data_IF_149245445147
#
_entry.id   IF_149245445147
#
_cell.length_a   1.000
_cell.length_b   1.000
_cell.length_c   1.000
_cell.angle_alpha   90.00
_cell.angle_beta   90.00
_cell.angle_gamma   90.00
#
_symmetry.space_group_name_H-M   'P 1'
#
loop_
_entity.id
_entity.type
_entity.pdbx_description
1 polymer ?
#
# COMPACT_ATOMS: atom_id res chain seq x y z
N UNK A 1 75.28 19.89 -12.19
CA UNK A 1 74.37 18.94 -13.63
C UNK A 1 73.37 17.93 -12.53
N UNK A 2 72.00 18.28 -12.09
CA UNK A 2 70.87 17.73 -11.20
C UNK A 2 69.70 17.92 -11.69
N UNK A 3 69.00 18.15 -12.41
CA UNK A 3 67.64 18.36 -12.80
C UNK A 3 67.25 17.31 -13.69
N UNK A 4 67.95 16.03 -13.78
CA UNK A 4 67.44 14.72 -14.42
C UNK A 4 66.35 13.67 -13.94
N UNK A 5 66.43 13.44 -12.61
CA UNK A 5 65.68 12.25 -11.52
C UNK A 5 64.34 12.69 -11.45
N UNK A 6 64.52 13.76 -11.22
CA UNK A 6 63.27 14.72 -10.75
C UNK A 6 61.64 14.83 -11.68
N UNK A 7 62.15 15.18 -12.82
CA UNK A 7 61.62 15.16 -14.35
C UNK A 7 61.12 13.67 -14.64
N UNK A 8 61.73 13.01 -14.45
CA UNK A 8 61.68 11.52 -15.21
C UNK A 8 60.37 10.86 -14.16
N UNK A 9 60.88 10.90 -12.70
CA UNK A 9 60.01 10.20 -11.97
C UNK A 9 58.68 10.84 -12.16
N UNK A 10 58.44 12.20 -12.07
CA UNK A 10 57.08 12.98 -12.11
C UNK A 10 56.50 12.65 -13.79
N UNK A 11 57.11 12.43 -14.70
CA UNK A 11 56.36 12.06 -16.36
C UNK A 11 55.91 10.56 -15.67
N UNK A 12 56.68 9.72 -15.47
CA UNK A 12 56.53 8.72 -15.39
C UNK A 12 55.10 7.95 -14.10
N UNK A 13 55.42 8.88 -13.01
CA UNK A 13 53.44 9.17 -12.30
C UNK A 13 52.14 9.54 -13.23
N UNK A 14 52.69 10.76 -13.63
CA UNK A 14 51.92 11.02 -14.61
C UNK A 14 51.26 10.50 -16.01
N UNK A 15 52.05 9.64 -16.65
CA UNK A 15 51.65 8.55 -17.23
C UNK A 15 51.18 7.44 -16.21
N UNK A 16 51.52 7.02 -15.65
CA UNK A 16 50.74 5.84 -15.05
C UNK A 16 49.71 6.11 -14.05
N UNK A 17 49.41 7.60 -13.66
CA UNK A 17 48.30 8.08 -13.28
C UNK A 17 46.81 8.38 -13.90
N UNK A 18 47.51 8.79 -15.74
CA UNK A 18 46.80 9.00 -16.52
C UNK A 18 46.58 7.36 -17.08
N UNK A 19 47.22 6.79 -16.98
CA UNK A 19 46.86 5.11 -17.03
C UNK A 19 45.80 4.75 -16.33
N UNK A 20 45.99 4.54 -14.90
CA UNK A 20 44.90 4.49 -14.07
C UNK A 20 43.69 5.12 -14.09
N UNK A 21 43.33 6.34 -14.33
CA UNK A 21 42.43 7.17 -14.64
C UNK A 21 42.13 6.49 -15.99
N UNK A 22 42.42 6.27 -16.86
CA UNK A 22 41.99 5.99 -18.22
C UNK A 22 41.53 4.53 -17.82
N UNK A 23 42.04 3.61 -17.20
CA UNK A 23 41.61 2.26 -16.92
C UNK A 23 40.28 2.19 -15.89
N UNK A 24 40.65 3.25 -14.91
CA UNK A 24 39.09 3.63 -14.29
C UNK A 24 38.03 4.22 -14.97
N UNK A 25 38.43 5.06 -16.14
CA UNK A 25 37.18 5.34 -16.66
C UNK A 25 36.54 4.62 -17.62
N UNK A 26 37.43 3.15 -18.62
CA UNK A 26 37.18 2.36 -19.16
C UNK A 26 36.47 1.36 -18.36
N UNK A 27 36.34 0.98 -16.99
CA UNK A 27 35.81 0.14 -15.85
C UNK A 27 34.44 0.99 -15.69
N UNK A 28 34.40 2.34 -15.25
CA UNK A 28 32.68 2.76 -15.19
C UNK A 28 32.19 3.23 -16.82
N UNK A 29 33.07 3.27 -17.45
CA UNK A 29 32.12 2.73 -19.02
C UNK A 29 31.80 2.02 -19.33
N UNK A 30 32.61 0.61 -18.91
CA UNK A 30 32.31 -0.58 -18.92
C UNK A 30 30.79 -0.91 -18.38
N UNK A 31 30.74 -0.37 -16.53
CA UNK A 31 29.28 -0.53 -15.97
C UNK A 31 28.53 0.19 -16.41
N UNK A 32 29.02 1.10 -17.53
CA UNK A 32 27.55 1.81 -17.57
C UNK A 32 26.68 1.41 -18.96
N UNK A 33 27.88 1.26 -19.48
CA UNK A 33 27.60 -0.13 -21.21
C UNK A 33 26.95 -1.16 -20.59
N UNK A 34 26.88 -1.71 -19.71
CA UNK A 34 26.41 -2.80 -19.01
C UNK A 34 24.67 -2.22 -17.87
N UNK A 35 25.05 -1.15 -17.91
CA UNK A 35 23.69 -0.69 -16.82
C UNK A 35 23.09 -0.38 -18.15
N UNK A 36 23.32 0.22 -19.33
CA UNK A 36 22.75 0.41 -20.51
C UNK A 36 22.28 -0.51 -21.15
N UNK A 37 22.93 -1.69 -21.21
CA UNK A 37 22.41 -2.84 -21.97
C UNK A 37 21.29 -3.76 -20.89
N UNK A 38 21.46 -3.73 -19.65
CA UNK A 38 20.39 -3.94 -18.51
C UNK A 38 18.88 -3.50 -18.94
N UNK A 39 19.43 -2.13 -18.87
CA UNK A 39 18.18 -1.19 -19.19
C UNK A 39 17.29 -1.10 -20.49
N UNK A 40 18.51 -1.28 -21.58
CA UNK A 40 17.74 -1.37 -23.19
C UNK A 40 17.18 -2.93 -22.69
N UNK A 41 18.09 -4.10 -22.38
CA UNK A 41 17.37 -5.29 -21.80
C UNK A 41 15.72 -5.19 -21.54
N UNK A 42 15.81 -4.66 -20.13
CA UNK A 42 14.80 -4.36 -19.77
C UNK A 42 13.27 -3.61 -20.31
N UNK A 43 14.18 -2.67 -21.46
CA UNK A 43 12.86 -1.95 -22.38
C UNK A 43 12.42 -2.73 -23.57
N UNK A 44 13.69 -3.58 -23.90
CA UNK A 44 13.35 -4.45 -24.71
C UNK A 44 12.32 -5.89 -24.59
N UNK A 45 12.07 -5.99 -22.86
CA UNK A 45 11.05 -6.86 -22.85
C UNK A 45 9.69 -6.52 -22.00
N UNK A 46 9.68 -4.78 -22.58
CA UNK A 46 8.68 -4.08 -22.32
C UNK A 46 8.37 -3.88 -24.21
N UNK A 47 9.54 -3.13 -24.71
CA UNK A 47 8.69 -3.07 -26.29
C UNK A 47 8.24 -4.73 -26.57
N UNK A 48 8.63 -6.14 -26.40
CA UNK A 48 8.12 -7.32 -26.59
C UNK A 48 7.05 -7.48 -25.88
N UNK A 49 6.36 -7.12 -25.15
CA UNK A 49 5.46 -7.23 -24.16
C UNK A 49 4.14 -6.23 -24.94
N UNK A 50 4.86 -4.84 -25.42
CA UNK A 50 3.91 -4.06 -26.63
C UNK A 50 3.84 -4.66 -27.43
N UNK A 51 4.95 -5.58 -28.17
CA UNK A 51 4.90 -6.28 -29.53
C UNK A 51 3.81 -7.03 -29.40
N UNK A 52 3.51 -8.26 -28.25
CA UNK A 52 2.72 -9.19 -27.94
C UNK A 52 1.76 -8.49 -27.49
N UNK A 53 1.30 -7.65 -27.38
CA UNK A 53 0.17 -6.93 -26.88
C UNK A 53 -0.40 -6.41 -28.05
N UNK A 54 0.55 -6.01 -29.03
CA UNK A 54 0.09 -5.89 -30.32
C UNK A 54 -0.31 -6.40 -31.78
N UNK A 55 0.35 -7.53 -31.67
CA UNK A 55 0.08 -8.98 -32.32
C UNK A 55 -1.02 -9.33 -31.63
N UNK A 56 -0.81 -9.41 -29.82
CA UNK A 56 -3.09 -10.23 -29.80
C UNK A 56 -3.58 -9.19 -30.53
N UNK A 57 -3.80 -7.90 -30.82
CA UNK A 57 -4.58 -7.17 -30.92
C UNK A 57 -5.03 -7.33 -32.81
N UNK A 58 -3.46 -7.66 -33.64
CA UNK A 58 -3.62 -7.92 -34.77
C UNK A 58 -4.45 -9.15 -35.40
N UNK A 59 -4.51 -9.83 -34.06
CA UNK A 59 -5.32 -11.04 -34.17
C UNK A 59 -6.23 -11.19 -33.79
N UNK A 60 -6.65 -10.70 -32.65
CA UNK A 60 -7.98 -9.84 -31.95
C UNK A 60 -8.88 -9.01 -33.44
N UNK A 61 -8.37 -8.41 -34.74
CA UNK A 61 -8.78 -8.16 -35.59
C UNK A 61 -8.69 -8.56 -36.66
N UNK A 62 -7.72 -10.22 -36.96
CA UNK A 62 -8.04 -11.06 -38.12
C UNK A 62 -9.36 -12.03 -37.97
N UNK A 63 -9.64 -12.51 -36.41
CA UNK A 63 -10.32 -12.64 -36.03
C UNK A 63 -11.81 -12.33 -35.65
N UNK A 64 -12.07 -10.90 -36.03
CA UNK A 64 -13.39 -10.07 -36.05
C UNK A 64 -13.81 -9.99 -37.57
N UNK A 65 -12.59 -10.40 -39.01
CA UNK A 65 -13.05 -10.45 -39.59
C UNK A 65 -13.06 -11.76 -40.33
N UNK A 66 -13.35 -12.60 -39.62
CA UNK A 66 -13.77 -14.39 -39.82
C UNK A 66 -14.99 -14.48 -39.23
N UNK A 67 -15.54 -13.83 -38.59
CA UNK A 67 -16.31 -13.89 -37.98
C UNK A 67 -17.94 -13.45 -38.23
N UNK A 68 -19.23 -13.65 -38.19
CA UNK A 68 -20.80 -13.70 -39.29
C UNK A 68 -20.45 -12.40 -38.18
N UNK A 69 -21.61 -11.44 -38.56
CA UNK A 69 -22.09 -10.65 -37.73
C UNK A 69 -23.17 -10.81 -36.48
N UNK A 70 -23.00 -11.09 -35.57
CA UNK A 70 -23.69 -10.99 -34.23
C UNK A 70 -23.72 -9.61 -33.20
N UNK A 71 -25.36 -8.81 -33.20
CA UNK A 71 -24.75 -8.08 -32.50
C UNK A 71 -24.35 -8.04 -31.02
N UNK A 72 -24.58 -9.39 -30.00
CA UNK A 72 -24.17 -9.62 -28.83
C UNK A 72 -22.82 -9.65 -28.78
N UNK A 73 -22.13 -10.32 -29.77
CA UNK A 73 -20.23 -10.72 -30.51
C UNK A 73 -20.15 -9.08 -30.20
N UNK A 74 -20.56 -8.10 -31.13
CA UNK A 74 -19.92 -6.63 -31.37
C UNK A 74 -19.62 -6.04 -29.97
N UNK A 75 -21.10 -6.26 -29.28
CA UNK A 75 -21.23 -5.12 -27.90
C UNK A 75 -19.69 -6.20 -27.22
N UNK A 76 -19.53 -7.23 -27.29
CA UNK A 76 -18.67 -7.72 -26.00
C UNK A 76 -17.40 -7.35 -26.37
N UNK A 77 -16.97 -7.21 -28.13
CA UNK A 77 -15.68 -7.04 -28.63
C UNK A 77 -15.19 -4.80 -28.10
N UNK A 78 -16.33 -4.64 -28.69
CA UNK A 78 -16.47 -3.29 -27.79
C UNK A 78 -16.04 -2.73 -26.69
N UNK A 79 -16.46 -4.09 -25.77
CA UNK A 79 -16.38 -3.64 -24.24
C UNK A 79 -14.81 -4.18 -23.73
N UNK A 80 -14.35 -5.16 -24.44
CA UNK A 80 -13.07 -5.61 -24.57
C UNK A 80 -12.06 -4.55 -25.25
N UNK A 81 -12.21 -3.48 -26.19
CA UNK A 81 -10.70 -2.75 -27.17
C UNK A 81 -11.02 -1.16 -26.07
N UNK A 82 -12.54 -0.86 -25.35
CA UNK A 82 -12.98 -0.09 -24.34
C UNK A 82 -11.85 -0.57 -22.78
N UNK A 83 -11.98 -1.57 -22.35
CA UNK A 83 -11.12 -2.31 -21.43
C UNK A 83 -9.41 -2.22 -21.68
N UNK A 84 -9.10 -2.72 -22.64
CA UNK A 84 -7.84 -2.69 -22.74
C UNK A 84 -7.19 -1.01 -22.87
N UNK A 85 -8.10 -0.10 -23.61
CA UNK A 85 -7.57 1.27 -23.94
C UNK A 85 -7.22 2.19 -22.28
N UNK A 86 -8.05 1.12 -21.66
CA UNK A 86 -8.11 2.09 -20.23
C UNK A 86 -6.61 1.25 -19.35
N UNK A 87 -7.13 -0.26 -19.80
CA UNK A 87 -5.40 -0.73 -19.23
C UNK A 87 -4.39 -0.11 -20.03
N UNK A 88 -4.07 -0.03 -21.00
CA UNK A 88 -2.93 0.54 -21.46
C UNK A 88 -2.25 2.09 -21.06
N UNK A 89 -3.74 3.12 -20.67
CA UNK A 89 -3.82 4.53 -20.27
C UNK A 89 -3.22 4.32 -18.72
N UNK A 90 -3.46 3.31 -18.23
CA UNK A 90 -2.71 2.82 -16.72
C UNK A 90 -1.02 2.57 -17.03
N UNK A 91 -1.24 1.80 -17.73
CA UNK A 91 0.45 1.24 -17.50
C UNK A 91 1.34 2.46 -17.93
N UNK A 92 1.08 3.35 -18.78
CA UNK A 92 2.13 4.95 -19.00
C UNK A 92 2.16 5.47 -17.87
N UNK A 93 0.78 5.74 -17.33
CA UNK A 93 0.30 6.04 -15.90
C UNK A 93 2.17 5.99 -14.90
N UNK A 94 1.18 4.48 -14.53
CA UNK A 94 2.54 3.99 -13.77
C UNK A 94 3.80 3.48 -13.64
N UNK A 95 4.06 3.86 -15.51
CA UNK A 95 5.93 4.91 -15.40
C UNK A 95 5.88 5.66 -15.44
N UNK A 96 5.14 6.37 -15.87
CA UNK A 96 5.58 8.03 -15.15
C UNK A 96 5.64 8.41 -13.95
N UNK A 97 4.58 7.54 -12.64
CA UNK A 97 5.08 7.56 -11.60
C UNK A 97 6.16 6.70 -10.75
N UNK A 98 6.65 5.60 -11.32
CA UNK A 98 7.88 4.72 -11.46
C UNK A 98 9.24 5.99 -11.56
N UNK A 99 9.19 6.23 -12.40
CA UNK A 99 10.76 7.13 -13.26
C UNK A 99 10.34 8.59 -11.88
N UNK A 100 9.04 9.20 -11.59
CA UNK A 100 9.36 10.36 -10.83
C UNK A 100 9.95 10.16 -9.25
N UNK A 101 9.27 8.68 -8.82
CA UNK A 101 9.47 7.95 -7.66
C UNK A 101 11.14 7.73 -7.38
N UNK A 102 11.65 7.54 -8.62
CA UNK A 102 13.34 7.17 -8.92
C UNK A 102 14.00 8.51 -8.64
N UNK A 103 13.87 9.34 -9.40
CA UNK A 103 13.83 10.94 -9.01
C UNK A 103 14.08 11.08 -7.18
N UNK A 104 12.94 11.27 -6.58
CA UNK A 104 12.58 11.68 -5.47
C UNK A 104 13.39 10.41 -4.32
N UNK A 105 13.74 9.31 -4.87
CA UNK A 105 14.63 8.24 -3.88
C UNK A 105 16.06 9.15 -4.13
N UNK A 106 16.22 9.34 -5.88
CA UNK A 106 17.77 9.99 -5.52
C UNK A 106 18.25 11.06 -4.68
N UNK A 107 17.03 11.94 -4.82
CA UNK A 107 17.47 13.51 -3.84
C UNK A 107 16.88 13.10 -2.38
N UNK A 108 15.87 12.06 -1.88
CA UNK A 108 16.20 11.82 -0.84
C UNK A 108 17.38 11.73 -0.20
N UNK A 109 18.29 10.62 -0.62
CA UNK A 109 19.31 9.88 -0.40
C UNK A 109 20.48 10.88 -0.33
N UNK A 110 20.42 11.72 -1.17
CA UNK A 110 21.29 12.80 -1.27
C UNK A 110 21.42 13.85 -0.22
N UNK A 111 20.33 13.71 0.53
CA UNK A 111 19.43 14.85 1.63
C UNK A 111 19.98 14.46 2.56
N UNK A 112 20.01 12.68 3.25
CA UNK A 112 20.12 12.21 4.04
C UNK A 112 21.86 12.29 4.52
N UNK A 113 22.32 12.04 3.47
CA UNK A 113 24.07 11.97 3.31
C UNK A 113 24.48 13.45 4.19
N UNK A 114 23.77 14.83 3.61
CA UNK A 114 24.11 15.95 3.99
C UNK A 114 23.61 15.87 5.58
N UNK A 115 22.40 15.24 6.22
CA UNK A 115 22.48 14.80 7.09
C UNK A 115 23.20 14.61 8.17
N UNK A 116 23.04 13.29 7.36
CA UNK A 116 24.33 12.27 8.65
C UNK A 116 25.68 12.80 8.73
N UNK A 117 26.16 13.74 7.66
CA UNK A 117 27.17 14.67 7.90
C UNK A 117 27.49 15.97 8.84
N UNK A 118 26.34 16.66 9.18
CA UNK A 118 25.71 17.69 9.75
C UNK A 118 25.73 16.95 11.18
N UNK A 119 25.16 16.01 11.33
CA UNK A 119 25.01 15.13 12.70
C UNK A 119 25.88 14.41 13.28
N UNK A 120 27.25 13.89 12.51
CA UNK A 120 28.59 13.94 13.13
C UNK A 120 29.28 15.33 12.98
N UNK A 121 29.68 16.26 12.35
CA UNK A 121 29.81 17.34 12.99
C UNK A 121 29.09 18.16 13.92
N UNK A 122 27.89 17.91 14.69
CA UNK A 122 27.36 18.33 15.61
C UNK A 122 27.43 17.52 17.28
N UNK A 123 27.66 16.21 16.91
CA UNK A 123 28.29 15.24 17.66
C UNK A 123 30.03 15.81 17.68
N UNK A 124 30.74 15.53 17.12
CA UNK A 124 31.60 16.37 17.43
C UNK A 124 31.99 18.14 18.31
N UNK A 125 31.08 18.69 17.71
CA UNK A 125 30.57 19.53 18.45
C UNK A 125 30.18 19.86 20.08
N UNK A 126 29.36 18.74 20.41
CA UNK A 126 28.04 18.09 21.80
C UNK A 126 29.92 17.94 22.43
N UNK A 127 30.76 16.67 21.77
CA UNK A 127 31.84 16.30 22.51
C UNK A 127 32.95 17.44 22.60
N UNK A 128 32.82 18.27 22.17
CA UNK A 128 33.77 19.58 21.99
C UNK A 128 33.62 20.35 23.08
N UNK A 129 32.03 20.45 23.74
CA UNK A 129 31.75 21.32 24.53
C UNK A 129 31.92 20.32 26.10
N UNK A 130 31.07 19.06 25.60
CA UNK A 130 32.05 17.90 27.39
C UNK A 130 32.75 17.99 27.68
N UNK A 131 34.08 18.32 26.85
CA UNK A 131 34.98 18.02 27.05
C UNK A 131 35.32 19.66 27.69
N UNK A 132 34.82 20.98 27.10
CA UNK A 132 35.29 22.11 27.86
C UNK A 132 34.31 22.44 29.04
N UNK A 133 33.35 21.26 28.92
CA UNK A 133 32.58 21.93 30.83
C UNK A 133 33.73 20.81 31.32
N UNK A 134 34.24 19.77 31.25
CA UNK A 134 34.73 19.24 32.04
C UNK A 134 36.06 19.85 32.62
N UNK A 135 36.43 20.26 31.36
CA UNK A 135 37.69 21.41 31.68
C UNK A 135 37.55 22.42 32.82
N UNK A 136 36.28 23.18 32.76
CA UNK A 136 35.46 24.37 33.50
C UNK A 136 35.61 23.77 35.12
N UNK A 137 34.78 22.55 35.12
CA UNK A 137 34.72 21.98 35.93
C UNK A 137 36.21 21.49 36.72
N UNK A 138 37.19 21.16 36.30
CA UNK A 138 38.38 20.68 37.48
C UNK A 138 39.27 22.08 37.52
N UNK A 139 38.49 23.49 37.05
CA UNK A 139 38.99 24.66 37.27
C UNK A 139 38.12 25.18 38.50
N UNK A 140 37.27 24.23 39.00
CA UNK A 140 35.90 25.09 40.13
C UNK A 140 36.22 23.82 41.32
N UNK A 141 37.83 24.01 42.09
CA UNK A 141 37.92 23.67 43.33
C UNK A 141 37.66 24.72 44.33
N UNK A 142 37.12 25.56 43.94
CA UNK A 142 36.07 26.43 45.79
C UNK A 142 35.46 27.18 45.47
N UNK A 143 34.26 26.91 46.42
CA UNK A 143 32.70 27.60 45.76
C UNK A 143 32.81 29.63 46.37
N UNK A 144 31.81 30.23 45.47
CA UNK A 144 31.05 31.15 45.88
C UNK A 144 30.80 31.57 44.68
N UNK A 145 29.16 31.67 45.11
CA UNK A 145 28.05 32.57 45.18
C UNK A 145 27.30 32.96 43.67
N UNK A 146 26.15 33.10 43.25
CA UNK A 146 25.07 33.28 42.85
C UNK A 146 25.23 35.02 42.47
N UNK A 147 24.25 36.07 42.25
CA UNK A 147 23.32 35.25 41.24
C UNK A 147 22.79 36.21 39.88
N UNK A 148 21.70 36.16 39.10
CA UNK A 148 20.74 37.32 38.37
C UNK A 148 20.66 36.88 37.13
N UNK A 149 19.19 37.12 36.70
CA UNK A 149 18.10 37.03 35.66
C UNK A 149 18.85 38.24 34.95
N UNK A 150 18.25 37.88 33.40
CA UNK A 150 16.95 38.98 33.20
C UNK A 150 16.01 38.07 32.16
N UNK A 151 14.80 38.64 32.28
CA UNK A 151 13.65 39.23 31.29
C UNK A 151 13.40 38.78 30.32
N UNK A 152 12.11 38.08 30.50
CA UNK A 152 10.36 38.81 29.13
C UNK A 152 11.31 38.93 27.78
N UNK A 153 10.07 38.01 27.17
CA UNK A 153 9.39 38.62 25.75
C UNK A 153 9.53 37.32 24.70
N UNK A 154 8.18 36.89 24.59
CA UNK A 154 7.92 35.71 23.23
C UNK A 154 6.58 36.81 22.95
N UNK A 155 6.31 36.84 21.64
CA UNK A 155 5.52 37.43 20.58
C UNK A 155 4.40 36.79 20.66
N UNK A 156 3.48 37.77 19.90
CA UNK A 156 2.26 37.38 19.67
C UNK A 156 2.17 36.47 18.64
N UNK A 157 1.46 34.87 18.88
CA UNK A 157 1.48 33.99 17.88
C UNK A 157 0.40 34.48 17.07
N UNK A 158 0.76 34.28 16.21
CA UNK A 158 -0.09 34.10 14.57
C UNK A 158 -1.29 32.64 14.90
N UNK A 159 -2.49 33.03 14.40
CA UNK A 159 -3.34 31.98 14.39
C UNK A 159 -3.24 31.29 13.27
N UNK A 160 -2.26 29.93 13.07
CA UNK A 160 -2.43 29.43 12.27
C UNK A 160 -2.43 27.89 12.87
N UNK A 161 -3.63 26.97 12.36
CA UNK A 161 -3.56 25.76 13.38
C UNK A 161 -2.77 25.03 12.52
N UNK A 162 -2.57 23.83 13.53
CA UNK A 162 -1.19 22.85 13.48
C UNK A 162 -1.76 22.26 11.84
N UNK A 163 -0.56 22.74 10.99
CA UNK A 163 0.00 22.00 10.15
C UNK A 163 0.62 20.92 10.18
N UNK A 164 -0.01 19.60 10.11
CA UNK A 164 0.80 18.30 10.17
C UNK A 164 1.13 18.61 8.68
N UNK A 165 2.02 18.41 8.06
CA UNK A 165 2.97 17.58 6.85
C UNK A 165 2.32 16.66 6.74
N UNK A 166 1.81 16.10 5.73
CA UNK A 166 0.91 15.07 5.60
C UNK A 166 1.33 13.74 5.59
N UNK A 167 2.05 13.07 6.20
CA UNK A 167 3.12 12.00 6.10
C UNK A 167 2.30 11.40 6.54
N UNK A 168 1.16 11.41 7.52
CA UNK A 168 0.31 10.56 8.19
C UNK A 168 -0.62 10.13 7.76
N UNK A 169 -0.95 8.63 7.55
CA UNK A 169 -2.05 7.76 6.72
C UNK A 169 -3.18 8.04 7.14
N UNK A 170 -3.67 8.39 8.35
CA UNK A 170 -4.89 8.55 8.85
C UNK A 170 -4.95 8.88 9.87
N UNK A 171 -6.29 9.87 10.38
CA UNK A 171 -6.33 10.80 11.88
C UNK A 171 -5.78 9.79 12.45
N UNK A 172 -6.26 8.31 12.78
CA UNK A 172 -6.02 7.56 14.10
C UNK A 172 -4.45 7.86 14.61
N UNK A 173 -3.36 7.58 13.18
CA UNK A 173 -2.24 7.87 13.78
C UNK A 173 -1.58 9.22 14.04
N UNK A 174 -2.33 10.22 13.27
CA UNK A 174 -2.27 11.64 14.18
C UNK A 174 -2.00 11.77 15.44
N UNK A 175 -3.68 11.37 15.96
CA UNK A 175 -3.94 11.06 16.93
C UNK A 175 -3.17 10.33 18.28
N UNK A 176 -2.25 9.10 17.66
CA UNK A 176 -1.17 8.50 18.40
C UNK A 176 -0.25 9.24 18.04
N UNK A 177 0.41 9.85 17.45
CA UNK A 177 1.60 10.23 17.19
C UNK A 177 1.64 12.10 18.38
N UNK A 178 0.47 12.64 18.31
CA UNK A 178 0.24 13.53 19.48
C UNK A 178 -1.47 13.59 19.79
N UNK A 179 -1.64 13.29 20.73
CA UNK A 179 -3.18 12.85 21.70
C UNK A 179 -3.88 14.64 22.21
N UNK A 180 -2.91 15.37 22.29
CA UNK A 180 -3.10 16.68 22.34
C UNK A 180 -3.77 17.77 21.62
N UNK A 181 -3.74 16.95 20.20
CA UNK A 181 -4.45 17.92 18.84
C UNK A 181 -6.12 17.66 19.19
N UNK A 182 -6.73 18.92 18.75
CA UNK A 182 -7.92 18.82 18.74
C UNK A 182 -8.51 18.18 17.49
N UNK A 183 -10.17 17.67 17.66
CA UNK A 183 -10.63 17.75 16.49
C UNK A 183 -10.49 18.80 15.31
N UNK A 184 -10.61 18.18 14.28
CA UNK A 184 -10.61 19.42 13.29
C UNK A 184 -9.90 18.82 11.64
N UNK A 185 -9.67 19.65 10.75
CA UNK A 185 -9.64 19.51 9.41
C UNK A 185 -7.78 19.30 9.34
N UNK A 186 -7.59 18.28 8.90
CA UNK A 186 -5.91 17.58 8.62
C UNK A 186 -6.00 16.86 6.93
N UNK A 187 -4.48 17.15 7.11
CA UNK A 187 -4.42 16.68 5.51
C UNK A 187 -4.12 15.54 6.42
N UNK A 188 -4.06 14.11 5.21
CA UNK A 188 -3.70 12.79 5.62
C UNK A 188 -3.16 11.95 3.92
N UNK A 189 -2.57 11.81 4.04
CA UNK A 189 -2.15 10.88 2.73
C UNK A 189 -2.21 8.89 3.40
N UNK A 190 -3.48 8.32 2.62
CA UNK A 190 -4.02 6.91 2.85
C UNK A 190 -3.37 6.30 2.34
N UNK A 191 -2.75 6.47 1.04
CA UNK A 191 -2.65 5.67 -0.01
C UNK A 191 -0.40 5.63 0.01
N UNK A 192 0.16 6.61 0.48
CA UNK A 192 0.99 6.85 0.81
C UNK A 192 1.81 8.20 0.26
N UNK A 193 3.20 8.53 1.30
CA UNK A 193 3.36 9.97 0.58
C UNK A 193 4.30 9.25 -0.81
N UNK A 194 4.29 10.33 -1.90
CA UNK A 194 4.50 9.88 -3.45
C UNK A 194 4.11 8.84 -3.90
N UNK A 195 2.67 8.50 -3.53
CA UNK A 195 2.26 7.52 -4.49
C UNK A 195 0.49 7.59 -4.59
N UNK A 196 0.44 7.36 -5.74
CA UNK A 196 -0.79 7.93 -6.48
C UNK A 196 -1.25 8.76 -6.42
N UNK A 197 -2.65 9.31 -5.33
CA UNK A 197 -3.22 10.30 -5.28
C UNK A 197 -2.69 11.46 -4.39
N UNK A 198 -3.31 12.68 -4.48
CA UNK A 198 -2.49 14.37 -3.50
C UNK A 198 -3.25 13.57 -2.39
N UNK A 199 -2.37 13.93 -1.06
CA UNK A 199 -2.86 13.99 0.17
C UNK A 199 -4.49 14.62 0.31
N UNK A 200 -5.50 14.26 1.20
CA UNK A 200 -6.72 14.33 1.48
C UNK A 200 -6.89 15.20 2.09
N UNK A 201 -7.88 16.67 2.16
CA UNK A 201 -7.88 17.06 3.56
C UNK A 201 -9.71 17.04 4.14
N UNK A 202 -9.49 16.21 5.19
CA UNK A 202 -10.55 15.46 6.01
C UNK A 202 -10.81 16.00 7.49
N UNK A 203 -11.61 15.81 7.69
CA UNK A 203 -12.50 16.04 9.07
C UNK A 203 -11.58 15.04 10.30
N UNK A 204 -10.81 14.99 10.89
CA UNK A 204 -10.33 14.24 12.18
C UNK A 204 -10.81 14.68 13.38
N UNK A 205 -11.78 13.03 13.97
CA UNK A 205 -12.30 13.53 15.60
C UNK A 205 -11.09 13.08 16.15
N UNK A 206 -10.35 13.44 16.59
CA UNK A 206 -9.16 13.36 17.49
C UNK A 206 -9.58 12.41 19.06
N UNK A 207 -10.92 12.84 19.76
CA UNK A 207 -11.82 12.12 20.15
C UNK A 207 -11.53 10.74 19.89
N UNK A 208 -12.30 9.73 18.96
CA UNK A 208 -12.08 8.78 18.24
C UNK A 208 -11.32 8.34 17.37
N UNK A 209 -10.75 9.13 17.24
CA UNK A 209 -9.10 8.72 16.08
C UNK A 209 -9.84 8.37 14.50
N UNK A 210 -11.31 8.52 14.22
CA UNK A 210 -12.08 8.98 13.23
C UNK A 210 -11.33 9.51 11.83
N UNK A 211 -11.25 9.36 10.90
CA UNK A 211 -11.33 9.76 9.67
C UNK A 211 -12.41 10.39 9.09
N UNK A 212 -13.44 11.63 8.75
CA UNK A 212 -14.20 11.38 8.30
C UNK A 212 -14.44 12.31 6.64
N UNK A 213 -15.16 11.93 6.13
CA UNK A 213 -14.79 11.98 4.65
C UNK A 213 -16.08 12.48 3.96
N UNK A 214 -16.47 14.18 3.66
CA UNK A 214 -17.82 13.97 2.81
C UNK A 214 -17.41 13.97 1.73
N UNK A 215 -19.42 14.29 1.08
CA UNK A 215 -19.99 14.04 0.00
C UNK A 215 -20.59 14.93 -0.29
N UNK A 216 -21.42 15.32 -1.66
CA UNK A 216 -22.06 15.86 -2.50
C UNK A 216 -23.56 15.73 -1.88
N UNK A 217 -24.39 14.28 -1.12
CA UNK A 217 -25.59 13.87 -1.47
C UNK A 217 -25.62 13.72 0.20
N UNK A 218 -25.21 14.36 1.36
CA UNK A 218 -25.69 14.36 2.18
C UNK A 218 -26.77 14.77 3.23
N UNK A 219 -27.29 15.67 2.63
CA UNK A 219 -28.79 16.16 3.08
C UNK A 219 -29.64 14.87 2.10
N UNK A 220 -30.85 15.08 2.69
CA UNK A 220 -32.05 14.68 2.51
C UNK A 220 -32.37 14.81 0.61
N UNK A 221 -32.42 14.03 0.30
CA UNK A 221 -33.07 13.78 -1.48
C UNK A 221 -34.28 13.63 -1.56
N UNK A 222 -35.26 13.89 -2.59
CA UNK A 222 -36.53 13.50 -3.16
C UNK A 222 -36.04 12.62 -4.48
N UNK A 223 -36.40 11.43 -4.13
CA UNK A 223 -36.55 10.74 -5.61
C UNK A 223 -36.93 11.31 -6.89
N UNK A 224 -38.04 11.83 -6.04
CA UNK A 224 -39.20 12.36 -7.27
C UNK A 224 -39.95 10.90 -7.84
N UNK A 225 -40.66 11.55 -9.24
CA UNK A 225 -41.73 10.05 -10.25
C UNK A 225 -40.08 9.01 -10.64
N UNK A 226 -40.64 7.96 -10.12
CA UNK A 226 -39.82 7.12 -11.06
C UNK A 226 -40.82 5.89 -10.65
N UNK A 227 -41.21 5.22 -12.03
CA UNK A 227 -41.63 4.21 -11.81
C UNK A 227 -41.30 2.76 -12.98
N UNK A 228 -39.98 2.91 -13.39
CA UNK A 228 -39.16 2.30 -13.74
C UNK A 228 -38.09 1.48 -11.98
N UNK A 229 -37.14 0.32 -12.47
CA UNK A 229 -36.67 0.05 -11.94
C UNK A 229 -35.50 0.36 -11.69
N UNK A 230 -35.06 1.38 -10.47
CA UNK A 230 -34.04 2.15 -10.25
C UNK A 230 -33.74 3.28 -11.29
N UNK A 231 -35.01 4.11 -11.86
CA UNK A 231 -35.02 4.94 -13.08
C UNK A 231 -34.36 6.01 -12.59
N UNK A 232 -34.46 6.29 -10.61
CA UNK A 232 -33.64 7.58 -10.26
C UNK A 232 -32.21 6.94 -9.99
N UNK A 233 -31.91 7.58 -10.52
CA UNK A 233 -30.31 7.38 -9.90
C UNK A 233 -29.39 7.97 -9.59
N UNK A 234 -28.71 8.52 -8.32
CA UNK A 234 -28.16 9.56 -7.60
C UNK A 234 -26.60 8.95 -7.74
N UNK A 235 -25.33 9.57 -8.23
CA UNK A 235 -24.09 9.21 -8.09
C UNK A 235 -23.60 10.10 -7.04
N UNK A 236 -22.67 9.81 -6.54
CA UNK A 236 -22.02 10.07 -4.88
C UNK A 236 -20.59 10.54 -5.14
N UNK A 237 -20.48 11.86 -5.02
CA UNK A 237 -19.31 12.59 -5.28
C UNK A 237 -18.33 12.99 -4.23
N UNK A 238 -17.73 11.93 -3.62
CA UNK A 238 -16.45 12.63 -2.58
C UNK A 238 -15.66 13.10 -2.49
N UNK A 239 -15.39 14.66 -1.40
CA UNK A 239 -14.15 15.33 -1.72
C UNK A 239 -13.14 14.76 -1.19
N UNK A 240 -12.83 13.34 -2.19
CA UNK A 240 -11.32 12.62 -2.52
C UNK A 240 -11.31 11.78 -3.07
N UNK A 241 -9.86 11.26 -4.01
CA UNK A 241 -10.61 10.22 -4.84
C UNK A 241 -10.19 8.79 -4.73
N UNK A 242 -11.12 7.81 -5.30
CA UNK A 242 -11.70 6.60 -5.42
C UNK A 242 -10.34 5.62 -4.63
N UNK A 243 -9.10 6.01 -4.81
CA UNK A 243 -7.99 5.36 -4.36
C UNK A 243 -7.55 5.88 -3.33
N UNK A 244 -7.74 7.14 -2.69
CA UNK A 244 -7.64 7.32 -1.57
C UNK A 244 -8.50 7.28 -0.41
N UNK A 245 -9.71 6.69 -0.63
CA UNK A 245 -10.60 6.53 -0.02
C UNK A 245 -10.74 4.57 0.20
N UNK A 246 -10.11 4.17 -1.00
CA UNK A 246 -9.83 2.51 -0.80
C UNK A 246 -8.79 2.88 0.11
N UNK A 247 -7.85 3.22 0.03
CA UNK A 247 -6.42 3.18 0.57
C UNK A 247 -6.67 3.21 2.37
N UNK A 248 -7.65 4.69 2.49
CA UNK A 248 -7.88 4.79 4.11
C UNK A 248 -8.93 3.45 4.36
N UNK A 249 -9.57 2.64 3.43
CA UNK A 249 -10.35 1.56 4.50
C UNK A 249 -9.67 0.24 4.34
N UNK A 250 -8.45 -0.15 3.57
CA UNK A 250 -7.25 -1.06 3.67
C UNK A 250 -6.28 -0.23 5.24
N UNK A 251 -6.16 0.95 5.34
CA UNK A 251 -5.72 1.48 6.31
C UNK A 251 -6.54 1.23 7.77
N UNK A 252 -7.77 1.09 7.99
CA UNK A 252 -8.71 1.39 8.81
C UNK A 252 -8.42 -0.18 9.19
N UNK A 253 -9.28 0.03 10.80
CA UNK A 253 -9.79 -1.54 11.05
C UNK A 253 -11.31 -1.15 10.64
N UNK A 254 -11.83 -0.65 10.73
CA UNK A 254 -13.30 -0.44 10.47
C UNK A 254 -13.53 0.15 9.57
N UNK A 255 -14.57 0.94 8.66
CA UNK A 255 -15.02 2.42 8.00
C UNK A 255 -16.79 1.19 8.76
N UNK A 256 -17.63 2.71 8.22
CA UNK A 256 -19.19 2.48 8.44
C UNK A 256 -19.65 3.79 7.41
N UNK A 257 -20.72 3.70 7.12
CA UNK A 257 -21.64 4.61 6.18
C UNK A 257 -22.98 4.61 6.57
N UNK A 258 -23.48 5.38 6.92
CA UNK A 258 -24.91 5.81 7.02
C UNK A 258 -25.75 5.77 6.19
N UNK A 259 -27.02 4.77 6.16
CA UNK A 259 -27.79 5.07 4.97
C UNK A 259 -29.71 4.92 5.43
N UNK A 260 -30.49 6.26 5.02
CA UNK A 260 -31.69 5.74 5.56
C UNK A 260 -32.35 6.22 4.34
N UNK A 261 -33.69 5.06 4.15
CA UNK A 261 -34.67 6.00 3.30
C UNK A 261 -36.37 5.71 3.78
N UNK A 262 -36.99 7.28 3.46
CA UNK A 262 -37.89 7.53 3.98
C UNK A 262 -38.92 7.32 2.88
N UNK A 263 -39.99 6.41 3.50
CA UNK A 263 -40.81 5.89 2.01
C UNK A 263 -42.23 5.71 1.96
N UNK A 264 -42.83 5.97 1.44
CA UNK A 264 -44.40 5.75 1.40
C UNK A 264 -45.09 5.19 0.14
N UNK A 265 -45.19 3.62 -0.08
CA UNK A 265 -45.79 3.31 -1.71
C UNK A 265 -44.56 2.60 -2.10
N UNK A 266 -43.38 2.90 -1.82
CA UNK A 266 -42.39 3.25 -2.39
C UNK A 266 -41.03 1.87 -2.10
N UNK A 267 -41.62 0.92 -2.47
CA UNK A 267 -40.81 -0.89 -1.98
C UNK A 267 -39.11 -0.71 -2.40
N UNK A 268 -38.05 -1.44 -1.65
CA UNK A 268 -37.10 -1.50 -2.28
C UNK A 268 -37.20 -2.77 -3.11
N UNK A 269 -37.88 -3.95 -2.53
CA UNK A 269 -38.43 -5.66 -3.52
C UNK A 269 -40.18 -5.67 -3.32
N UNK A 270 -40.74 -5.60 -4.69
CA UNK A 270 -41.58 -6.29 -4.84
C UNK A 270 -41.96 -6.97 -6.03
N UNK A 271 -42.62 -8.33 -5.37
CA UNK A 271 -42.75 -9.74 -6.35
C UNK A 271 -41.22 -10.15 -6.75
N UNK A 272 -40.52 -10.02 -6.14
CA UNK A 272 -38.76 -10.36 -6.49
C UNK A 272 -38.30 -9.84 -7.43
N UNK A 273 -39.06 -8.30 -7.19
CA UNK A 273 -38.20 -7.28 -8.70
C UNK A 273 -37.79 -6.89 -7.27
N UNK A 274 -36.11 -5.99 -7.57
CA UNK A 274 -35.43 -5.63 -6.71
C UNK A 274 -35.75 -3.96 -7.20
N UNK A 275 -36.33 -3.15 -6.84
CA UNK A 275 -36.89 -1.50 -7.39
C UNK A 275 -35.44 -0.74 -7.01
N UNK A 276 -35.02 -1.13 -5.88
CA UNK A 276 -33.83 0.15 -5.34
C UNK A 276 -32.65 -1.13 -5.03
N UNK A 277 -30.94 -0.11 -5.26
CA UNK A 277 -30.26 -0.84 -4.30
C UNK A 277 -28.99 0.64 -4.47
N UNK A 278 -28.02 0.14 -3.78
CA UNK A 278 -26.93 1.08 -3.95
C UNK A 278 -25.90 0.68 -4.54
N UNK A 279 -24.70 1.51 -4.98
CA UNK A 279 -23.36 0.61 -5.89
C UNK A 279 -22.50 0.78 -4.26
N UNK A 280 -21.42 -0.30 -4.91
CA UNK A 280 -20.14 -0.17 -4.18
C UNK A 280 -19.46 0.32 -5.09
N UNK A 281 -17.91 0.77 -3.99
CA UNK A 281 -16.93 1.38 -4.61
C UNK A 281 -16.88 0.96 -5.69
N UNK A 282 -16.90 -0.55 -6.47
CA UNK A 282 -16.49 -0.25 -7.83
C UNK A 282 -17.86 -0.40 -8.85
N UNK A 283 -18.93 -0.10 -8.03
CA UNK A 283 -19.88 0.38 -9.07
C UNK A 283 -20.82 -0.90 -9.32
N UNK A 284 -20.77 -1.81 -8.52
CA UNK A 284 -21.67 -3.30 -8.31
C UNK A 284 -22.71 -2.70 -7.48
N UNK A 285 -24.00 -3.16 -7.70
CA UNK A 285 -25.27 -2.96 -7.24
C UNK A 285 -25.08 -4.05 -5.60
N UNK A 286 -25.85 -3.72 -4.57
CA UNK A 286 -25.94 -4.15 -3.41
C UNK A 286 -27.59 -3.99 -2.69
N UNK A 287 -28.17 -5.30 -2.45
CA UNK A 287 -29.48 -4.79 -1.66
C UNK A 287 -29.78 -5.11 -0.14
N UNK A 288 -28.61 -5.32 0.49
CA UNK A 288 -28.67 -5.23 1.97
C UNK A 288 -28.58 -3.18 2.61
N UNK A 289 -29.06 -3.03 3.22
CA UNK A 289 -29.37 -1.89 3.64
C UNK A 289 -28.95 -1.38 5.01
N UNK A 290 -28.24 -2.31 5.76
CA UNK A 290 -27.42 -2.32 7.17
C UNK A 290 -26.90 -3.51 7.52
N UNK A 291 -25.19 -3.51 8.13
CA UNK A 291 -24.71 -5.03 8.69
C UNK A 291 -23.23 -4.68 7.22
N UNK A 292 -22.70 -6.16 6.99
CA UNK A 292 -22.49 -6.71 5.42
C UNK A 292 -22.76 -7.25 4.76
N UNK A 293 -22.52 -7.90 3.55
CA UNK A 293 -22.56 -8.45 2.99
C UNK A 293 -22.89 -9.88 3.36
N UNK A 294 -24.05 -10.18 3.16
CA UNK A 294 -24.24 -12.22 3.68
C UNK A 294 -24.26 -12.92 2.20
N UNK A 295 -23.52 -13.30 1.82
CA UNK A 295 -23.34 -13.68 0.45
C UNK A 295 -24.39 -15.16 0.21
N UNK A 296 -24.86 -15.96 1.66
CA UNK A 296 -25.78 -16.82 1.32
C UNK A 296 -27.53 -16.24 0.93
N UNK A 297 -27.65 -14.59 1.08
CA UNK A 297 -28.97 -13.95 1.11
C UNK A 297 -28.99 -13.32 -0.65
N UNK A 298 -27.79 -13.73 -1.39
CA UNK A 298 -28.33 -13.19 -2.82
C UNK A 298 -28.52 -11.40 -3.00
N UNK A 299 -29.53 -11.13 -3.53
CA UNK A 299 -30.16 -10.30 -4.52
C UNK A 299 -31.51 -10.11 -3.38
N UNK A 300 -31.56 -10.97 -2.13
CA UNK A 300 -32.53 -9.95 -1.13
C UNK A 300 -32.17 -8.81 -0.20
N UNK A 301 -32.99 -8.15 -0.24
CA UNK A 301 -32.67 -7.16 0.50
C UNK A 301 -33.29 -7.16 1.90
N UNK A 302 -31.81 -6.75 2.76
CA UNK A 302 -31.89 -6.71 4.58
C UNK A 302 -31.68 -5.27 4.91
N UNK A 303 -32.58 -5.26 5.94
CA UNK A 303 -32.81 -3.83 6.79
C UNK A 303 -32.41 -4.36 8.14
N UNK A 304 -32.08 -2.97 8.94
CA UNK A 304 -31.74 -2.96 10.27
C UNK A 304 -33.10 -4.05 11.32
N UNK A 305 -34.50 -3.16 10.42
CA UNK A 305 -35.65 -3.70 11.19
C UNK A 305 -35.78 -5.25 10.84
N UNK A 306 -35.24 -6.34 10.19
CA UNK A 306 -35.39 -7.03 9.31
C UNK A 306 -34.43 -8.11 10.17
N UNK A 307 -33.42 -7.57 10.54
CA UNK A 307 -32.19 -8.02 11.52
C UNK A 307 -32.46 -8.13 12.71
N UNK A 308 -33.36 -7.10 13.24
CA UNK A 308 -33.59 -6.87 15.05
C UNK A 308 -35.23 -7.34 15.43
N UNK A 309 -35.34 -8.32 13.83
CA UNK A 309 -37.00 -8.60 14.11
C UNK A 309 -37.89 -7.99 14.50
N UNK A 310 -37.81 -6.69 14.13
CA UNK A 310 -38.88 -5.60 15.22
C UNK A 310 -39.34 -4.54 13.64
N UNK A 311 -39.19 -4.98 12.63
CA UNK A 311 -40.22 -4.16 11.26
C UNK A 311 -41.58 -4.46 11.87
N UNK A 312 -42.31 -3.02 11.47
CA UNK A 312 -43.81 -3.10 11.24
C UNK A 312 -44.34 -4.12 11.05
N UNK A 313 -44.51 -4.77 9.79
CA UNK A 313 -45.02 -5.81 9.10
C UNK A 313 -43.89 -6.95 9.26
N UNK A 314 -44.14 -8.19 9.72
CA UNK A 314 -43.26 -8.68 10.76
C UNK A 314 -42.81 -10.04 9.51
N UNK A 315 -43.96 -9.74 8.48
CA UNK A 315 -43.34 -10.93 7.13
C UNK A 315 -42.64 -10.07 6.28
N UNK A 316 -42.09 -9.14 6.27
CA UNK A 316 -41.24 -8.21 5.67
C UNK A 316 -39.34 -7.88 6.00
N UNK A 317 -38.63 -8.11 5.59
CA UNK A 317 -37.23 -7.68 5.85
C UNK A 317 -36.68 -6.66 5.90
N UNK A 318 -37.46 -5.25 5.21
CA UNK A 318 -37.46 -3.78 5.12
C UNK A 318 -38.91 -3.55 5.34
N UNK A 319 -39.11 -2.09 6.59
CA UNK A 319 -40.46 -1.52 6.41
C UNK A 319 -41.09 -1.12 5.59
N UNK A 320 -40.25 -0.89 4.30
CA UNK A 320 -40.53 -0.05 3.03
C UNK A 320 -41.61 -1.05 2.02
N UNK A 321 -40.91 -2.65 2.18
CA UNK A 321 -41.88 -3.58 1.21
C UNK A 321 -43.32 -3.90 1.97
N UNK A 322 -43.34 -3.33 3.21
CA UNK A 322 -45.21 -3.47 3.79
C UNK A 322 -45.91 -2.79 2.70
N UNK A 323 -47.17 -3.21 3.11
CA UNK A 323 -48.29 -2.98 2.23
C UNK A 323 -48.50 -1.76 3.11
N UNK A 324 -48.05 -1.44 3.95
CA UNK A 324 -48.70 -0.23 4.74
C UNK A 324 -48.47 1.06 4.38
N UNK A 325 -49.79 1.62 4.16
CA UNK A 325 -50.66 3.17 3.68
C UNK A 325 -49.95 4.32 4.78
N UNK A 326 -48.81 3.77 5.19
CA UNK A 326 -48.70 5.22 6.31
C UNK A 326 -47.04 5.41 5.52
N UNK A 327 -46.59 6.75 6.07
CA UNK A 327 -45.22 6.84 5.68
C UNK A 327 -44.31 5.66 7.02
N UNK A 328 -43.68 5.48 6.24
CA UNK A 328 -42.50 4.41 6.72
C UNK A 328 -40.67 4.62 6.68
N UNK A 329 -39.97 3.89 7.11
CA UNK A 329 -38.17 4.14 7.10
C UNK A 329 -37.78 2.90 6.79
N UNK A 330 -36.82 2.54 5.89
CA UNK A 330 -35.53 2.04 6.73
C UNK A 330 -34.37 2.46 6.80
N UNK A 331 -33.74 2.70 8.03
CA UNK A 331 -31.97 3.07 8.30
C UNK A 331 -31.38 1.97 8.72
N UNK A 332 -29.74 1.72 8.37
CA UNK A 332 -28.84 0.98 8.68
C UNK A 332 -27.60 1.89 8.83
N UNK A 333 -26.75 0.89 8.82
CA UNK A 333 -25.06 1.46 8.86
C UNK A 333 -24.35 0.14 7.82
N UNK A 334 -24.11 0.63 6.77
CA UNK A 334 -23.35 -0.27 6.04
C UNK A 334 -21.83 0.06 7.07
N UNK A 335 -21.49 -1.34 6.84
CA UNK A 335 -19.82 -1.94 7.68
C UNK A 335 -18.79 -2.40 7.06
N UNK A 336 -18.82 -2.70 6.12
CA UNK A 336 -18.62 -3.51 5.30
C UNK A 336 -17.41 -2.86 4.59
N UNK A 337 -16.66 -2.79 5.24
CA UNK A 337 -15.18 -2.01 4.49
C UNK A 337 -14.49 -2.21 3.19
N UNK A 338 -15.00 -3.82 3.05
CA UNK A 338 -14.78 -3.84 1.48
C UNK A 338 -15.34 -3.52 0.49
N UNK A 339 -16.87 -2.85 0.37
CA UNK A 339 -17.36 -2.53 -0.44
C UNK A 339 -18.07 -0.81 -0.30
N UNK A 340 -17.57 -0.38 0.80
CA UNK A 340 -17.34 1.01 1.21
C UNK A 340 -16.34 1.74 0.53
N UNK A 341 -16.64 3.02 0.10
CA UNK A 341 -18.09 3.84 0.24
C UNK A 341 -18.87 3.32 -0.70
N UNK A 342 -20.00 4.09 -0.62
CA UNK A 342 -21.37 3.77 -1.47
C UNK A 342 -21.09 4.89 -2.80
N UNK A 343 -21.37 4.85 -3.88
CA UNK A 343 -20.89 5.85 -4.96
C UNK A 343 -22.41 5.80 -5.84
N UNK A 344 -23.44 4.67 -5.79
CA UNK A 344 -24.67 5.38 -6.13
C UNK A 344 -25.73 5.14 -5.03
N UNK A 345 -26.93 5.34 -5.41
CA UNK A 345 -27.83 5.10 -4.71
C UNK A 345 -29.30 5.41 -6.14
N UNK A 346 -29.90 3.95 -5.95
CA UNK A 346 -30.90 3.84 -7.59
C UNK A 346 -32.32 3.84 -6.60
N UNK A 347 -33.25 3.98 -6.79
CA UNK A 347 -34.96 4.13 -6.20
C UNK A 347 -35.27 3.90 -7.92
N UNK A 348 -36.72 3.36 -7.21
CA UNK A 348 -37.94 2.90 -7.97
C UNK A 348 -39.43 3.05 -7.52
N UNK A 349 -40.17 3.10 -8.59
CA UNK A 349 -41.81 2.33 -7.72
C UNK A 349 -42.50 3.84 -6.94
N UNK A 350 -42.17 5.06 -7.10
CA UNK A 350 -42.33 6.14 -6.59
C UNK A 350 -43.22 6.90 -7.75
N UNK A 351 -44.52 6.17 -8.45
CA UNK A 351 -45.11 6.76 -9.81
C UNK A 351 -46.65 6.88 -9.17
N UNK A 352 -46.70 6.76 -8.05
CA UNK A 352 -48.06 7.21 -7.68
C UNK A 352 -48.39 8.39 -6.87
N UNK A 353 -49.27 9.49 -7.08
CA UNK A 353 -49.34 10.29 -6.59
C UNK A 353 -49.21 10.86 -4.92
N UNK A 354 -49.46 9.54 -4.58
CA UNK A 354 -49.25 9.14 -2.93
C UNK A 354 -47.87 8.47 -2.90
N UNK A 355 -47.41 8.29 -3.87
CA UNK A 355 -46.06 7.75 -3.37
C UNK A 355 -44.74 8.93 -3.13
N UNK A 356 -44.17 8.49 -2.32
CA UNK A 356 -42.65 9.07 -2.39
C UNK A 356 -41.40 8.74 -1.66
N UNK A 357 -40.36 8.91 -1.76
CA UNK A 357 -38.92 8.45 -1.54
C UNK A 357 -37.96 9.27 -1.30
N UNK A 358 -37.63 9.24 0.21
CA UNK A 358 -36.54 10.28 0.36
C UNK A 358 -35.46 9.65 0.72
N UNK A 359 -34.58 9.86 0.21
CA UNK A 359 -32.88 9.26 0.28
C UNK A 359 -32.02 10.18 1.59
N UNK A 360 -30.96 9.47 2.24
CA UNK A 360 -30.30 10.35 2.82
C UNK A 360 -29.21 9.57 3.34
N UNK A 361 -27.66 9.38 2.84
CA UNK A 361 -26.63 8.92 3.04
C UNK A 361 -25.26 10.03 3.62
N UNK A 362 -24.84 9.34 5.10
CA UNK A 362 -24.13 10.17 5.86
C UNK A 362 -22.59 9.90 4.89
N UNK A 363 -21.96 10.76 5.71
CA UNK A 363 -20.40 10.89 5.29
C UNK A 363 -19.59 9.66 5.63
N UNK A 364 -18.57 9.01 4.73
CA UNK A 364 -18.02 7.85 4.85
C UNK A 364 -16.88 7.82 6.35
N UNK A 365 -17.05 6.93 6.88
CA UNK A 365 -16.10 7.48 8.17
C UNK A 365 -15.66 5.95 8.43
N UNK A 366 -14.15 6.13 8.73
CA UNK A 366 -13.45 5.09 8.75
C UNK A 366 -12.18 5.45 10.56
N UNK A 367 -12.05 4.00 11.61
CA UNK A 367 -11.36 4.25 12.68
C UNK A 367 -10.64 2.92 12.84
N UNK A 368 -9.86 3.19 14.00
CA UNK A 368 -8.71 2.24 14.32
C UNK A 368 -7.41 1.73 12.85
N UNK A 369 -6.22 1.01 13.92
CA UNK A 369 -5.43 0.46 12.53
C UNK A 369 -5.56 -0.42 12.22
N UNK A 370 -5.95 -0.37 10.85
CA UNK A 370 -5.39 -2.11 9.84
C UNK A 370 -4.63 -2.59 10.12
N UNK A 371 -4.09 -3.78 9.83
CA UNK A 371 -3.24 -4.82 9.69
C UNK A 371 -3.09 -4.71 8.48
N UNK A 372 -2.26 -3.55 7.67
CA UNK A 372 -1.79 -3.31 6.53
C UNK A 372 -0.32 -3.77 6.77
N UNK A 373 -0.09 -5.57 5.81
CA UNK A 373 0.88 -6.32 5.45
C UNK A 373 2.01 -5.00 4.36
N UNK A 374 2.55 -4.62 4.62
CA UNK A 374 3.21 -4.27 3.10
C UNK A 374 3.21 -5.37 2.74
N UNK A 375 3.69 -5.19 0.78
CA UNK A 375 3.81 -6.43 -0.20
C UNK A 375 5.34 -6.29 -0.55
N UNK A 376 6.21 -5.36 0.25
CA UNK A 376 7.14 -5.14 -0.34
C UNK A 376 8.68 -4.09 0.72
N UNK A 377 9.49 -4.30 0.31
CA UNK A 377 10.77 -3.15 0.91
C UNK A 377 10.29 -1.44 0.09
N UNK A 378 9.48 -1.68 -1.11
CA UNK A 378 8.84 -0.24 -1.77
C UNK A 378 7.77 -0.32 -1.00
N UNK A 379 7.25 -0.64 -0.64
CA UNK A 379 5.75 -0.31 0.44
C UNK A 379 5.96 0.21 1.94
N UNK A 380 7.36 -0.76 2.27
CA UNK A 380 7.60 -0.18 3.29
C UNK A 380 8.41 1.66 3.60
N UNK A 381 8.75 1.41 2.53
CA UNK A 381 9.59 2.89 2.07
C UNK A 381 9.06 4.02 1.80
N UNK A 382 7.37 3.86 1.46
CA UNK A 382 6.66 4.46 1.01
C UNK A 382 5.39 5.10 2.24
N UNK A 383 5.93 4.21 3.00
CA UNK A 383 5.08 3.93 4.76
C UNK A 383 6.06 4.86 5.45
N UNK A 384 7.04 5.42 4.85
CA UNK A 384 8.04 5.74 5.93
C UNK A 384 9.28 5.08 6.62
N UNK A 385 9.17 3.82 6.32
CA UNK A 385 10.33 3.40 7.03
C UNK A 385 11.21 3.81 6.46
N UNK A 386 12.55 4.08 6.83
CA UNK A 386 13.56 4.20 6.23
C UNK A 386 15.11 3.83 6.93
N UNK A 387 14.97 2.89 8.08
CA UNK A 387 15.80 2.26 8.52
C UNK A 387 15.88 0.64 7.94
N UNK A 388 17.61 0.18 6.96
CA UNK A 388 17.87 -0.53 6.24
C UNK A 388 17.64 -2.15 7.23
N UNK A 389 16.67 -3.36 7.01
CA UNK A 389 16.46 -4.37 8.08
C UNK A 389 16.05 -5.68 7.71
N UNK A 390 15.79 -6.17 8.42
CA UNK A 390 14.76 -7.44 7.71
C UNK A 390 13.52 -7.23 8.21
N UNK A 391 12.15 -7.18 7.35
CA UNK A 391 11.18 -6.89 7.47
C UNK A 391 9.89 -7.92 6.82
N UNK A 392 8.77 -8.19 7.58
CA UNK A 392 7.88 -9.26 6.84
C UNK A 392 6.75 -8.70 6.17
N UNK A 393 6.36 -8.99 4.48
CA UNK A 393 5.68 -8.43 3.56
C UNK A 393 5.23 -9.49 3.04
N UNK A 394 3.83 -9.18 1.98
CA UNK A 394 3.08 -10.19 1.63
C UNK A 394 3.10 -10.16 0.49
N UNK A 395 4.13 -11.17 -0.14
CA UNK A 395 4.31 -11.75 -1.19
C UNK A 395 3.87 -12.11 -2.32
N UNK A 396 4.15 -11.92 -3.52
CA UNK A 396 3.57 -11.98 -4.53
C UNK A 396 2.68 -13.56 -4.86
N UNK A 397 3.19 -14.44 -3.81
CA UNK A 397 2.55 -15.77 -3.72
C UNK A 397 1.57 -15.60 -2.68
N UNK A 398 0.81 -14.51 -2.26
CA UNK A 398 0.07 -14.48 -1.11
C UNK A 398 0.20 -15.44 0.28
N UNK A 399 1.71 -15.24 0.29
CA UNK A 399 2.18 -15.77 1.34
C UNK A 399 3.67 -15.14 2.22
N UNK A 400 3.48 -14.68 3.25
CA UNK A 400 4.52 -13.80 4.38
C UNK A 400 5.40 -14.45 3.86
N UNK A 401 6.58 -13.37 3.60
CA UNK A 401 7.84 -13.33 3.20
C UNK A 401 8.44 -12.99 4.25
N UNK A 402 10.33 -13.14 4.45
CA UNK A 402 10.92 -12.19 5.45
C UNK A 402 11.86 -12.07 4.26
N UNK A 403 11.87 -10.52 4.20
CA UNK A 403 12.67 -10.06 3.31
C UNK A 403 13.82 -8.88 3.59
N UNK A 404 15.13 -8.69 3.31
CA UNK A 404 15.99 -7.56 3.88
C UNK A 404 15.70 -6.70 2.67
N UNK A 405 15.27 -5.46 3.63
CA UNK A 405 15.37 -3.67 2.74
C UNK A 405 16.65 -3.39 3.29
N UNK A 406 16.87 -2.57 2.16
CA UNK A 406 18.12 -1.81 1.86
C UNK A 406 17.80 -0.26 1.48
N UNK A 407 17.28 0.34 2.57
CA UNK A 407 16.42 1.50 2.25
C UNK A 407 18.19 3.05 1.78
N UNK A 408 19.37 2.43 1.82
CA UNK A 408 20.42 2.93 1.43
C UNK A 408 20.56 3.47 -0.43
N UNK A 409 19.83 2.27 -0.86
CA UNK A 409 19.74 2.19 -1.86
C UNK A 409 18.40 2.15 -2.89
N UNK A 410 18.34 2.96 -4.19
CA UNK A 410 17.36 3.30 -4.45
C UNK A 410 16.33 1.85 -4.73
N UNK A 411 14.85 1.95 -5.20
CA UNK A 411 14.17 0.78 -5.35
C UNK A 411 14.38 -0.16 -6.72
N UNK A 412 15.50 0.41 -7.52
CA UNK A 412 15.67 0.09 -9.02
C UNK A 412 17.02 -0.83 -8.68
N UNK A 413 17.66 -0.56 -7.70
CA UNK A 413 19.05 -1.11 -8.09
C UNK A 413 18.99 -2.78 -6.97
N UNK A 414 20.01 -3.50 -7.54
CA UNK A 414 20.30 -4.99 -7.06
C UNK A 414 20.28 -4.29 -5.35
N UNK A 415 19.75 -5.52 -4.84
CA UNK A 415 19.91 -5.72 -3.14
C UNK A 415 18.83 -4.52 -2.36
N UNK A 416 17.65 -3.86 -3.08
CA UNK A 416 16.93 -2.88 -2.41
C UNK A 416 16.11 -3.83 -1.73
N UNK A 417 15.77 -5.01 -2.25
CA UNK A 417 14.93 -5.59 -1.75
C UNK A 417 15.69 -7.36 -1.85
N UNK A 418 16.20 -7.83 -0.74
CA UNK A 418 16.65 -9.24 -1.10
C UNK A 418 15.64 -10.49 -0.20
N UNK A 419 14.98 -11.44 -0.79
CA UNK A 419 13.94 -12.27 -0.26
C UNK A 419 15.34 -13.53 0.41
N UNK A 420 14.77 -13.53 2.29
CA UNK A 420 15.42 -14.27 2.99
C UNK A 420 14.89 -15.53 3.12
N UNK A 421 13.65 -15.75 3.10
CA UNK A 421 12.73 -17.10 3.18
C UNK A 421 11.08 -16.33 3.53
N UNK A 422 10.49 -17.30 4.10
CA UNK A 422 9.22 -17.17 4.49
C UNK A 422 8.73 -17.70 5.62
N UNK A 423 7.89 -16.61 6.01
CA UNK A 423 7.50 -17.10 7.18
C UNK A 423 6.72 -18.09 7.97
N UNK A 424 5.93 -18.71 7.47
CA UNK A 424 5.46 -20.13 7.44
C UNK A 424 6.73 -21.35 7.04
N UNK A 425 7.80 -21.23 7.09
CA UNK A 425 8.52 -22.61 7.29
C UNK A 425 8.69 -22.55 8.49
N UNK A 426 8.22 -23.42 9.08
CA UNK A 426 8.29 -24.37 10.40
C UNK A 426 9.38 -25.11 9.48
N UNK A 427 10.67 -25.25 11.00
CA UNK A 427 11.94 -25.82 10.50
C UNK A 427 11.04 -27.57 11.27
N UNK A 428 11.26 -28.15 10.35
CA UNK A 428 11.28 -29.73 10.52
C UNK A 428 12.94 -30.33 10.28
N UNK A 429 13.01 -30.76 11.42
CA UNK A 429 14.40 -31.97 11.72
C UNK A 429 14.48 -32.63 10.02
N UNK A 430 15.41 -32.86 9.48
CA UNK A 430 15.80 -33.25 8.70
C UNK A 430 16.68 -34.59 9.15
N UNK A 431 16.84 -35.50 8.84
CA UNK A 431 17.76 -36.92 9.12
C UNK A 431 18.40 -37.21 8.00
N UNK A 432 19.28 -37.14 7.94
CA UNK A 432 20.35 -38.52 7.39
C UNK A 432 21.28 -39.36 7.63
N UNK A 433 21.21 -40.48 7.05
CA UNK A 433 22.42 -41.86 7.95
C UNK A 433 22.99 -41.82 6.17
N UNK A 434 24.15 -42.02 6.22
CA UNK A 434 25.19 -42.02 5.05
C UNK A 434 26.50 -43.44 5.81
N UNK A 435 26.28 -44.22 5.16
CA UNK A 435 26.74 -45.58 5.61
C UNK A 435 28.21 -45.72 4.41
N UNK A 436 29.08 -46.59 5.14
CA UNK A 436 29.71 -47.60 4.30
C UNK A 436 29.90 -48.64 4.83
N UNK A 437 30.18 -49.62 3.85
CA UNK A 437 30.46 -51.54 4.40
C UNK A 437 31.58 -51.44 5.16
N UNK A 438 33.01 -50.93 4.51
CA UNK A 438 34.52 -51.17 4.91
C UNK A 438 34.96 -50.60 6.19
N UNK A 439 36.06 -50.86 6.66
CA UNK A 439 36.26 -49.91 7.44
C UNK A 439 37.05 -49.27 6.80
N UNK A 440 37.53 -47.68 8.03
CA UNK A 440 38.56 -46.63 7.16
C UNK A 440 39.18 -46.50 8.69
N UNK A 441 40.53 -46.85 8.64
CA UNK A 441 41.44 -46.21 9.20
C UNK A 441 42.54 -45.18 9.05
N UNK A 442 42.48 -44.23 7.49
CA UNK A 442 43.19 -43.35 7.51
C UNK A 442 42.51 -41.81 8.11
N UNK A 443 43.67 -41.06 8.02
CA UNK A 443 43.81 -39.79 9.27
C UNK A 443 44.12 -39.01 7.87
N UNK A 444 43.19 -38.20 7.69
CA UNK A 444 43.39 -36.56 7.32
C UNK A 444 43.13 -36.78 5.32
N UNK A 445 42.16 -38.08 5.28
CA UNK A 445 41.38 -38.51 3.73
C UNK A 445 40.02 -37.95 4.57
N UNK A 446 39.37 -37.52 3.64
CA UNK A 446 37.58 -37.47 3.53
C UNK A 446 37.27 -38.96 3.27
N UNK A 447 36.22 -39.22 3.95
CA UNK A 447 35.48 -40.27 4.48
C UNK A 447 34.17 -40.45 3.34
N UNK A 448 34.54 -41.55 2.36
CA UNK A 448 33.61 -41.85 1.43
C UNK A 448 32.46 -42.96 2.07
N UNK A 449 30.75 -42.43 1.28
CA UNK A 449 29.83 -43.00 1.96
C UNK A 449 29.63 -44.15 0.40
N UNK A 450 28.82 -45.30 0.86
CA UNK A 450 28.25 -46.69 -0.22
C UNK A 450 27.02 -46.00 -0.27
N UNK A 451 26.43 -45.85 0.35
CA UNK A 451 24.70 -45.16 0.62
C UNK A 451 24.48 -44.22 1.63
N UNK A 452 22.91 -43.45 1.02
CA UNK A 452 22.48 -42.38 1.76
C UNK A 452 20.95 -42.63 2.03
N UNK A 453 20.87 -42.06 3.09
CA UNK A 453 19.56 -42.35 3.22
C UNK A 453 18.68 -40.79 3.81
N UNK A 454 17.80 -40.79 3.37
CA UNK A 454 17.08 -39.64 3.71
C UNK A 454 15.80 -39.46 4.39
N UNK A 455 15.31 -38.65 5.53
CA UNK A 455 13.38 -38.65 5.85
C UNK A 455 13.13 -37.97 4.77
N UNK A 456 13.74 -37.22 3.90
CA UNK A 456 13.19 -35.95 3.00
C UNK A 456 14.31 -35.69 2.03
N UNK A 457 13.96 -35.97 1.10
CA UNK A 457 14.76 -35.94 -0.61
C UNK A 457 15.11 -34.02 -0.54
N UNK A 458 16.67 -33.75 -1.31
CA UNK A 458 17.24 -32.43 -1.71
C UNK A 458 17.65 -31.84 -0.53
N UNK A 459 17.98 -32.52 0.80
CA UNK A 459 18.84 -31.67 1.55
C UNK A 459 20.34 -31.98 1.57
N UNK A 460 20.55 -33.08 0.88
CA UNK A 460 21.94 -32.90 0.72
C UNK A 460 22.44 -33.67 -0.82
N UNK A 461 23.09 -32.78 -2.14
CA UNK A 461 23.23 -33.54 -3.34
C UNK A 461 24.31 -35.08 -2.98
N UNK A 462 23.80 -35.53 -3.76
CA UNK A 462 23.71 -37.58 -3.84
C UNK A 462 25.03 -37.51 -4.54
N UNK A 463 26.45 -37.88 -4.41
CA UNK A 463 27.55 -38.01 -4.81
C UNK A 463 28.68 -37.05 -4.55
N UNK A 464 28.07 -35.86 -3.85
CA UNK A 464 29.31 -34.61 -3.14
C UNK A 464 29.25 -34.62 -1.78
N UNK A 465 28.00 -34.84 -1.27
CA UNK A 465 27.79 -34.75 0.31
C UNK A 465 27.60 -33.33 0.52
N UNK A 466 27.45 -32.56 -0.40
CA UNK A 466 26.88 -30.77 -0.02
C UNK A 466 25.61 -30.68 0.64
N UNK A 467 25.58 -30.46 1.53
CA UNK A 467 24.13 -30.12 2.03
C UNK A 467 23.76 -28.32 1.64
N UNK A 468 22.28 -28.67 0.87
CA UNK A 468 21.93 -27.58 0.31
C UNK A 468 20.84 -27.18 0.97
N UNK A 469 20.99 -25.70 1.68
CA UNK A 469 19.99 -25.40 2.54
C UNK A 469 20.19 -23.33 2.60
N UNK A 470 19.20 -22.67 2.82
CA UNK A 470 19.12 -21.40 2.53
C UNK A 470 19.13 -20.88 4.36
N UNK A 471 20.30 -20.67 4.48
CA UNK A 471 21.03 -20.37 6.17
C UNK A 471 22.34 -21.00 6.54
N UNK A 472 22.74 -20.81 7.94
CA UNK A 472 23.35 -21.92 8.52
C UNK A 472 23.10 -22.79 8.45
N UNK A 473 23.76 -24.07 8.45
CA UNK A 473 22.76 -25.31 8.75
C UNK A 473 23.45 -25.78 10.12
N UNK A 474 23.29 -25.89 11.24
CA UNK A 474 23.68 -26.71 12.49
C UNK A 474 23.74 -27.37 12.18
N UNK A 475 24.92 -28.96 11.81
CA UNK A 475 24.92 -29.92 11.50
C UNK A 475 25.93 -30.45 13.09
N UNK A 476 25.05 -31.39 13.77
CA UNK A 476 25.41 -32.62 14.79
C UNK A 476 25.85 -33.66 13.88
N UNK A 477 27.03 -34.38 14.14
CA UNK A 477 27.49 -35.48 13.83
C UNK A 477 27.17 -35.94 15.06
N UNK A 478 26.25 -37.51 15.41
CA UNK A 478 26.42 -38.58 16.25
C UNK A 478 27.46 -39.08 15.62
N UNK A 479 28.23 -39.66 16.55
CA UNK A 479 29.18 -40.97 16.59
C UNK A 479 28.90 -41.95 16.85
#
# INVERSE_FOLDING_TARGET
MDLSWTSMITQVLAVLYVAWLTASLRATQQNLDKYVENYLQMNFSLEDINEIMAAQNAELVEIKVQMSPNEEIEKKFSHLEATYERIETKVIQLEKTNIQMMKDCKEHNEMRKEQATKINQLEAKVKHQELLILALQNDRASPAAAPSQPSNGIDKSLNSGPMSNGNYRTCNEIRLADASLPSGMYWIDPDGNRVGGSPIFVYCNMTTGSTVIKHDSESPVDVGHCAGVGCYSRTVNYNATMEQLTALAKCSAECHQSIRYDCNRAPLELNNIAYSWWNDRSGSARYFWSGVENIDEGTQHTCQCGIDGNCVDPYVKCNCDSLSPSQLFDSGVISDKNLLPVTGLNFGRTQLKTSSGVHTLGSFECSGQGIVMPTSCQDLWRTGHSLSGIYLVMGSSAMVETVFCDFNKCNDKTGFQKLIGYADVKSTPTFFHVGRSDKFDEIGVPITYEYSLFNRGEAMLDGTGIFTGQGSPHIVFNQ
#
